data_IF_395102107180
#
_entry.id   IF_395102107180
#
_cell.length_a   1.000
_cell.length_b   1.000
_cell.length_c   1.000
_cell.angle_alpha   90.00
_cell.angle_beta   90.00
_cell.angle_gamma   90.00
#
_symmetry.space_group_name_H-M   'P 1'
#
loop_
_entity.id
_entity.type
_entity.pdbx_description
1 polymer ?
#
# COMPACT_ATOMS: atom_id res chain seq x y z
N UNK A 1 -19.46 2.87 -15.76
CA UNK A 1 -19.15 3.08 -13.85
C UNK A 1 -17.76 2.73 -13.53
N UNK A 2 -17.18 3.90 -14.08
CA UNK A 2 -15.84 4.22 -13.63
C UNK A 2 -15.07 3.87 -12.58
N UNK A 3 -14.78 2.26 -12.41
CA UNK A 3 -14.38 1.78 -11.52
C UNK A 3 -12.94 2.26 -10.93
N UNK A 4 -12.58 3.57 -10.32
CA UNK A 4 -11.20 4.04 -10.30
C UNK A 4 -10.42 2.93 -9.38
N UNK A 5 -9.63 2.32 -9.87
CA UNK A 5 -8.90 1.11 -9.16
C UNK A 5 -7.89 1.92 -7.79
N UNK A 6 -9.01 1.84 -6.97
CA UNK A 6 -8.19 2.59 -5.79
C UNK A 6 -7.85 1.06 -5.27
N UNK A 7 -6.23 1.02 -5.67
CA UNK A 7 -5.58 -0.49 -5.03
C UNK A 7 -6.03 -0.61 -3.30
N UNK A 8 -6.11 -2.40 -3.15
CA UNK A 8 -6.80 -2.57 -1.44
C UNK A 8 -5.56 -2.28 -0.75
N UNK A 9 -6.17 -2.50 0.74
CA UNK A 9 -5.07 -2.03 1.57
C UNK A 9 -4.91 -3.31 2.17
N UNK A 10 -3.76 -3.83 1.95
CA UNK A 10 -3.33 -4.77 2.31
C UNK A 10 -3.25 -5.45 3.78
N UNK A 11 -4.13 -6.05 4.57
CA UNK A 11 -4.15 -6.60 5.57
C UNK A 11 -3.14 -7.01 6.26
N UNK A 12 -2.18 -7.76 5.30
CA UNK A 12 -1.27 -8.52 5.66
C UNK A 12 -0.24 -7.62 6.24
N UNK A 13 0.51 -8.14 7.24
CA UNK A 13 1.52 -7.47 8.20
C UNK A 13 2.99 -8.70 7.95
N UNK A 14 3.32 -9.15 7.05
CA UNK A 14 4.22 -10.35 7.06
C UNK A 14 5.75 -9.29 6.71
N UNK A 15 7.11 -10.02 7.84
CA UNK A 15 7.61 -9.01 7.51
C UNK A 15 7.47 -7.21 8.39
N UNK A 16 6.51 -6.90 8.16
CA UNK A 16 6.31 -5.53 8.55
C UNK A 16 6.53 -5.30 10.40
N UNK A 17 7.52 -4.92 10.51
CA UNK A 17 7.82 -4.18 12.01
C UNK A 17 6.61 -3.14 12.72
N UNK A 18 6.11 -3.32 14.11
CA UNK A 18 5.39 -2.45 14.71
C UNK A 18 5.09 -0.74 14.45
N UNK A 19 6.85 -0.61 14.21
CA UNK A 19 6.82 1.21 14.14
C UNK A 19 7.02 1.22 12.61
N UNK A 20 6.97 0.36 11.88
CA UNK A 20 6.85 0.74 10.55
C UNK A 20 5.15 0.77 10.16
N UNK A 21 4.48 -0.16 10.92
CA UNK A 21 2.79 -0.09 10.87
C UNK A 21 2.44 1.09 11.75
N UNK A 22 2.89 1.28 12.34
CA UNK A 22 2.08 2.90 13.36
C UNK A 22 3.05 3.88 11.79
N UNK A 23 4.07 4.31 11.69
CA UNK A 23 4.13 5.25 10.86
C UNK A 23 3.76 5.58 9.80
N UNK A 24 3.11 3.92 9.01
CA UNK A 24 2.41 3.91 7.72
C UNK A 24 1.19 4.60 7.86
N UNK A 25 0.38 3.76 9.31
CA UNK A 25 -0.81 4.61 9.65
C UNK A 25 -1.33 5.77 9.65
N UNK A 26 0.38 6.52 10.35
CA UNK A 26 -0.47 7.91 10.68
C UNK A 26 -0.49 8.73 9.31
N UNK A 27 0.90 8.11 8.91
CA UNK A 27 0.80 9.01 7.35
C UNK A 27 -0.60 8.83 6.43
N UNK A 28 -1.35 7.18 6.17
CA UNK A 28 -2.77 7.07 6.02
C UNK A 28 -3.24 8.01 6.57
N UNK A 29 -3.54 8.11 7.40
CA UNK A 29 -4.55 9.04 8.40
C UNK A 29 -4.39 10.36 7.99
N UNK A 30 -2.74 10.87 7.92
CA UNK A 30 -2.61 12.55 7.22
C UNK A 30 -3.15 12.60 6.25
N UNK A 31 -2.88 11.83 4.97
CA UNK A 31 -3.39 11.84 3.83
C UNK A 31 -5.03 11.44 3.58
N UNK A 32 -5.65 11.10 4.32
CA UNK A 32 -6.71 11.18 4.29
C UNK A 32 -8.13 12.17 5.40
N UNK A 33 -7.13 12.86 5.96
CA UNK A 33 -8.13 13.90 5.84
C UNK A 33 -7.27 15.58 5.84
N UNK A 34 -6.05 15.38 5.67
CA UNK A 34 -5.47 16.25 5.35
C UNK A 34 -4.91 16.80 3.80
N UNK A 35 -5.13 15.14 2.73
CA UNK A 35 -4.95 15.05 1.94
C UNK A 35 -5.47 16.54 0.55
N UNK A 36 -4.45 17.02 -0.91
CA UNK A 36 -4.77 17.76 -1.49
C UNK A 36 -5.55 17.77 -2.05
N UNK A 37 -6.80 19.16 -2.18
CA UNK A 37 -7.83 19.07 -2.31
C UNK A 37 -7.54 19.01 -4.39
N UNK A 38 -6.79 19.17 -4.67
CA UNK A 38 -6.08 18.54 -5.94
C UNK A 38 -5.37 17.66 -6.44
N UNK A 39 -5.10 16.82 -6.74
CA UNK A 39 -4.24 15.41 -7.35
C UNK A 39 -4.52 14.75 -8.26
N UNK A 40 -3.96 15.05 -9.51
CA UNK A 40 -4.28 14.34 -10.27
C UNK A 40 -4.16 13.00 -10.20
N UNK A 41 -4.90 11.99 -10.79
CA UNK A 41 -4.80 10.32 -10.70
C UNK A 41 -3.46 9.82 -10.35
N UNK A 42 -2.24 10.08 -10.85
CA UNK A 42 -1.18 9.28 -11.07
C UNK A 42 -0.27 10.04 -9.66
N UNK A 43 -0.74 11.02 -8.85
CA UNK A 43 0.29 11.82 -7.98
C UNK A 43 -0.48 11.25 -6.61
N UNK A 44 -1.46 10.38 -6.70
CA UNK A 44 -2.12 10.17 -5.27
C UNK A 44 -0.99 8.97 -4.33
N UNK A 45 -1.16 10.60 -3.45
CA UNK A 45 -0.13 10.20 -2.36
C UNK A 45 -0.44 8.74 -1.28
N UNK A 46 -2.25 8.42 -1.32
CA UNK A 46 -2.26 7.04 -0.96
C UNK A 46 -2.04 5.95 -1.53
N UNK A 47 -2.44 5.68 -3.00
CA UNK A 47 -2.26 4.60 -3.97
C UNK A 47 -0.52 4.63 -4.04
N UNK A 48 0.34 5.63 -3.70
CA UNK A 48 1.82 5.51 -3.48
C UNK A 48 2.15 4.48 -2.13
N UNK A 49 1.39 5.05 -1.05
CA UNK A 49 1.48 4.79 0.18
C UNK A 49 1.34 3.38 0.20
N UNK A 50 -0.27 3.06 -0.47
CA UNK A 50 -0.40 1.43 -0.52
C UNK A 50 0.49 0.67 -0.64
N UNK A 51 0.88 0.70 -2.41
CA UNK A 51 1.94 0.01 -3.36
C UNK A 51 2.90 -0.29 -2.61
N UNK A 52 3.51 0.52 -1.82
CA UNK A 52 4.75 0.93 -1.29
C UNK A 52 4.69 -0.21 -0.15
N UNK A 53 3.67 -0.72 0.59
CA UNK A 53 4.18 -1.14 1.57
C UNK A 53 3.54 -2.95 0.92
N UNK A 54 2.49 -2.97 -0.06
CA UNK A 54 2.21 -3.98 -0.67
C UNK A 54 4.12 -4.80 -1.51
N UNK A 55 4.72 -3.90 -1.61
CA UNK A 55 5.90 -4.50 -2.31
C UNK A 55 6.95 -4.68 -0.79
N UNK A 56 6.64 -4.38 -0.22
CA UNK A 56 7.14 -4.57 1.10
C UNK A 56 7.37 -5.97 1.86
N UNK A 57 5.64 -6.33 1.75
CA UNK A 57 5.14 -7.53 2.08
C UNK A 57 5.36 -8.51 0.93
N UNK A 58 5.30 -8.21 -0.10
CA UNK A 58 5.69 -9.21 -1.03
C UNK A 58 7.38 -9.83 -1.14
N UNK A 59 8.15 -8.49 -0.67
CA UNK A 59 9.99 -9.05 -1.02
C UNK A 59 10.08 -9.53 0.54
N UNK A 60 8.90 -9.61 1.95
CA UNK A 60 8.65 -10.16 2.95
C UNK A 60 8.57 -12.22 2.56
N UNK A 61 7.90 -12.01 1.87
CA UNK A 61 7.48 -13.51 1.32
C UNK A 61 8.88 -13.90 0.37
N UNK A 62 8.78 -13.35 -0.46
CA UNK A 62 10.30 -13.76 -1.38
C UNK A 62 11.41 -14.11 -0.51
N UNK A 63 12.03 -13.12 0.73
CA UNK A 63 12.79 -13.28 1.67
C UNK A 63 12.65 -14.65 2.27
N UNK A 64 11.19 -14.78 3.21
CA UNK A 64 11.07 -16.53 3.75
C UNK A 64 10.63 -17.92 2.67
N UNK A 65 10.97 -17.26 1.29
CA UNK A 65 10.55 -18.44 0.43
C UNK A 65 9.44 -18.53 0.87
N UNK A 66 7.92 -18.09 0.67
CA UNK A 66 6.61 -18.18 1.47
C UNK A 66 5.84 -17.78 -0.45
N UNK A 67 4.96 -18.06 -0.38
CA UNK A 67 3.94 -17.10 -1.85
C UNK A 67 3.43 -16.22 -1.26
N UNK A 68 3.61 -14.77 -2.34
CA UNK A 68 2.89 -13.79 -1.19
C UNK A 68 1.52 -13.94 -1.44
N UNK A 69 0.21 -13.75 -1.26
CA UNK A 69 -0.71 -13.54 -1.33
C UNK A 69 -1.38 -12.52 -2.93
N UNK A 70 -2.39 -13.14 -3.27
CA UNK A 70 -2.77 -12.46 -4.64
C UNK A 70 -2.88 -11.36 -4.82
N UNK A 71 -3.60 -10.57 -3.55
CA UNK A 71 -4.07 -9.25 -3.48
C UNK A 71 -2.81 -8.50 -3.23
N UNK A 72 -1.43 -8.88 -2.19
CA UNK A 72 -0.24 -8.17 -2.07
C UNK A 72 0.59 -8.23 -3.95
N UNK A 73 0.44 -9.81 -4.46
CA UNK A 73 1.03 -9.25 -5.91
C UNK A 73 -0.04 -8.05 -6.90
N UNK A 74 -1.14 -8.22 -6.54
CA UNK A 74 -1.51 -7.13 -7.43
C UNK A 74 -1.18 -6.00 -6.79
N UNK A 75 -1.55 -5.58 -5.82
CA UNK A 75 -1.18 -4.66 -5.36
C UNK A 75 -0.02 -3.44 -5.28
N UNK A 76 0.76 -5.03 -5.69
CA UNK A 76 2.78 -4.25 -5.90
C UNK A 76 2.87 -3.94 -7.53
N UNK A 77 1.91 -4.70 -8.51
CA UNK A 77 1.84 -4.38 -9.78
C UNK A 77 1.83 -2.76 -9.66
N UNK A 78 3.15 -2.43 -10.94
CA UNK A 78 3.34 -0.80 -11.73
C UNK A 78 2.25 0.13 -11.35
N UNK A 79 2.28 1.39 -11.26
CA UNK A 79 1.44 2.30 -11.11
C UNK A 79 1.65 2.78 -12.77
#
# INVERSE_FOLDING_TARGET
MYSDEKRPIIRDTTGLSRSYRFRWWAKYVGYTFFGPADVQPHLNPLEKLKHERALRVLRAHEAAGTPAPQEVVDAARDL
#
